data_IF_186195351690
#
_entry.id   IF_186195351690
#
_cell.length_a   1.000
_cell.length_b   1.000
_cell.length_c   1.000
_cell.angle_alpha   90.00
_cell.angle_beta   90.00
_cell.angle_gamma   90.00
#
_symmetry.space_group_name_H-M   'P 1'
#
loop_
_entity.id
_entity.type
_entity.pdbx_description
1 polymer ?
#
# COMPACT_ATOMS: atom_id res chain seq x y z
N UNK A 1 5.98 -28.47 5.20
CA UNK A 1 4.30 -27.88 5.11
C UNK A 1 4.52 -26.87 6.17
N UNK A 2 3.95 -27.95 7.51
CA UNK A 2 4.13 -27.31 8.69
C UNK A 2 4.82 -26.01 9.27
N UNK A 3 6.09 -25.68 9.07
CA UNK A 3 6.30 -24.75 9.21
C UNK A 3 6.11 -23.52 8.82
N UNK A 4 5.91 -23.41 7.25
CA UNK A 4 5.47 -22.32 6.73
C UNK A 4 4.13 -21.99 7.22
N UNK A 5 3.08 -22.71 7.40
CA UNK A 5 1.92 -22.63 7.97
C UNK A 5 2.05 -22.10 9.59
N UNK A 6 2.71 -22.34 9.88
CA UNK A 6 3.09 -22.36 11.57
C UNK A 6 3.57 -20.70 11.38
N UNK A 7 4.01 -20.66 10.82
CA UNK A 7 5.22 -19.09 10.22
C UNK A 7 4.36 -18.01 10.15
N UNK A 8 2.90 -18.06 8.87
CA UNK A 8 1.91 -17.71 8.90
C UNK A 8 0.74 -17.25 9.48
N UNK A 9 0.50 -18.11 10.58
CA UNK A 9 -0.34 -18.22 11.67
C UNK A 9 0.41 -17.43 12.94
N UNK A 10 1.45 -17.29 12.70
CA UNK A 10 2.50 -16.18 13.69
C UNK A 10 2.04 -15.12 13.17
N UNK A 11 2.47 -14.84 11.61
CA UNK A 11 2.55 -13.44 11.26
C UNK A 11 0.90 -12.69 11.28
N UNK A 12 0.05 -13.82 11.51
CA UNK A 12 -1.69 -13.42 11.82
C UNK A 12 -1.74 -13.24 12.82
N UNK A 13 -0.87 -13.43 13.85
CA UNK A 13 -1.44 -13.55 15.17
C UNK A 13 -1.62 -12.18 16.18
N UNK A 14 -2.34 -11.74 15.76
CA UNK A 14 -2.45 -10.43 16.37
C UNK A 14 -3.04 -10.62 17.69
N UNK A 15 -2.66 -9.52 18.45
CA UNK A 15 -3.07 -9.08 20.17
C UNK A 15 -4.69 -8.66 19.84
N UNK A 16 -5.27 -8.27 18.66
CA UNK A 16 -6.32 -7.44 18.38
C UNK A 16 -7.54 -8.34 17.93
N UNK A 17 -8.74 -8.56 18.21
CA UNK A 17 -9.81 -9.15 17.22
C UNK A 17 -10.24 -8.29 16.31
N UNK A 18 -11.37 -8.49 15.61
CA UNK A 18 -12.51 -8.07 14.56
C UNK A 18 -13.20 -7.05 15.22
N UNK A 19 -13.80 -7.52 16.54
CA UNK A 19 -14.50 -6.38 17.30
C UNK A 19 -13.80 -5.17 17.71
N UNK A 20 -12.44 -4.94 17.98
CA UNK A 20 -11.50 -4.13 18.45
C UNK A 20 -11.35 -3.24 16.94
N UNK A 21 -11.61 -3.86 15.93
CA UNK A 21 -11.12 -3.12 14.58
C UNK A 21 -12.75 -2.41 14.03
N UNK A 22 -13.95 -3.10 14.16
CA UNK A 22 -14.57 -2.70 14.15
C UNK A 22 -15.54 -1.94 15.36
N UNK A 23 -14.85 -0.97 16.17
CA UNK A 23 -14.88 -0.24 17.15
C UNK A 23 -15.31 0.91 16.97
N UNK A 24 -16.35 1.42 17.58
CA UNK A 24 -17.18 3.15 17.27
C UNK A 24 -16.53 3.91 18.41
N UNK A 25 -15.86 3.25 19.29
CA UNK A 25 -14.85 4.32 19.81
C UNK A 25 -14.25 5.58 19.22
N UNK A 26 -14.26 6.69 19.53
CA UNK A 26 -13.52 7.83 18.63
C UNK A 26 -11.87 7.52 18.83
N UNK A 27 -10.93 7.41 18.14
CA UNK A 27 -9.43 6.91 18.55
C UNK A 27 -8.71 8.15 18.83
N UNK A 28 -7.99 7.81 19.75
CA UNK A 28 -6.86 8.85 20.94
C UNK A 28 -6.67 9.45 19.66
N UNK A 29 -6.34 10.91 20.33
CA UNK A 29 -6.03 12.63 19.62
C UNK A 29 -4.35 11.73 19.10
N UNK A 30 -3.65 11.42 19.72
CA UNK A 30 -2.12 11.42 18.87
C UNK A 30 -2.34 9.92 18.10
N UNK A 31 -3.05 9.20 18.19
CA UNK A 31 -2.78 7.95 17.07
C UNK A 31 -3.50 8.29 16.03
N UNK A 32 -4.82 9.37 15.81
CA UNK A 32 -5.65 9.92 14.49
C UNK A 32 -4.93 10.75 14.36
N UNK A 33 -3.80 11.41 14.39
CA UNK A 33 -3.00 12.04 13.96
C UNK A 33 -1.95 11.57 12.81
N UNK A 34 -1.28 10.75 13.61
CA UNK A 34 -0.30 9.50 12.96
C UNK A 34 -1.18 9.27 11.75
N UNK A 35 -2.05 8.44 11.93
CA UNK A 35 -2.67 7.62 11.26
C UNK A 35 -3.35 8.38 10.24
N UNK A 36 -4.03 9.46 10.30
CA UNK A 36 -4.13 10.56 9.22
C UNK A 36 -3.53 10.96 8.19
N UNK A 37 -2.15 11.15 9.22
CA UNK A 37 -0.97 11.37 7.88
C UNK A 37 -0.12 10.18 7.37
N UNK A 38 -0.33 9.18 7.68
CA UNK A 38 0.22 8.05 7.31
C UNK A 38 -0.85 7.85 5.73
N UNK A 39 -2.31 7.92 5.94
CA UNK A 39 -2.49 8.06 4.71
C UNK A 39 -2.59 8.82 3.72
N UNK A 40 -2.50 10.40 4.43
CA UNK A 40 -1.92 11.19 3.46
C UNK A 40 -0.46 10.81 2.55
N UNK A 41 0.44 10.69 3.47
CA UNK A 41 1.86 10.33 2.69
C UNK A 41 2.00 9.04 1.60
N UNK A 42 0.91 8.10 2.09
CA UNK A 42 0.71 7.20 0.96
C UNK A 42 -0.08 7.35 -0.47
N UNK A 43 -0.91 8.55 0.12
CA UNK A 43 -1.79 9.12 -1.19
C UNK A 43 -0.69 9.90 -2.29
N UNK A 44 0.22 10.92 -1.45
CA UNK A 44 1.08 11.56 -2.16
C UNK A 44 2.46 10.70 -2.42
N UNK A 45 2.88 9.65 -1.74
CA UNK A 45 4.03 8.65 -2.72
C UNK A 45 3.13 7.32 -4.09
N UNK A 46 1.88 7.61 -3.64
CA UNK A 46 1.56 6.80 -4.74
C UNK A 46 1.14 8.33 -6.11
N UNK A 47 1.02 8.84 -5.54
CA UNK A 47 0.22 10.29 -6.69
C UNK A 47 2.35 10.10 -7.55
N UNK A 48 3.37 10.12 -6.48
CA UNK A 48 5.09 10.49 -7.03
C UNK A 48 5.14 9.63 -7.97
N UNK A 49 4.86 8.18 -7.68
CA UNK A 49 5.24 7.07 -7.91
C UNK A 49 4.16 6.67 -9.71
N UNK A 50 2.98 7.27 -9.77
CA UNK A 50 2.32 7.17 -11.00
C UNK A 50 3.38 8.42 -11.56
N UNK A 51 2.90 9.66 -11.28
CA UNK A 51 4.07 10.83 -11.79
C UNK A 51 5.36 9.94 -12.16
N UNK A 52 6.49 9.42 -11.57
CA UNK A 52 7.97 8.69 -12.29
C UNK A 52 7.50 7.83 -13.24
N UNK A 53 6.62 7.16 -13.00
CA UNK A 53 6.12 5.69 -14.51
C UNK A 53 5.77 6.37 -15.72
N UNK A 54 4.94 7.85 -15.49
CA UNK A 54 4.41 8.72 -15.95
C UNK A 54 5.88 9.61 -16.64
N UNK A 55 6.78 9.85 -16.05
CA UNK A 55 8.30 10.66 -16.75
C UNK A 55 9.02 9.68 -17.45
N UNK A 56 8.97 8.31 -17.05
CA UNK A 56 9.50 7.43 -17.29
C UNK A 56 9.10 6.90 -18.97
N UNK A 57 8.01 7.01 -19.33
CA UNK A 57 7.18 7.38 -20.61
C UNK A 57 7.93 8.09 -21.57
N UNK A 58 7.89 9.27 -21.07
CA UNK A 58 8.59 10.40 -22.24
C UNK A 58 9.93 10.57 -22.18
N UNK A 59 10.88 10.44 -21.45
CA UNK A 59 12.24 10.43 -20.83
C UNK A 59 12.73 9.21 -20.75
N UNK A 60 12.62 8.46 -20.96
CA UNK A 60 13.37 6.48 -20.87
C UNK A 60 14.00 7.16 -19.41
N UNK A 61 13.72 7.94 -18.66
CA UNK A 61 14.14 7.89 -17.63
C UNK A 61 14.81 7.01 -16.53
N UNK A 62 14.18 5.82 -16.70
CA UNK A 62 14.37 4.29 -16.10
C UNK A 62 15.52 3.88 -16.34
N UNK A 63 16.59 3.59 -15.30
CA UNK A 63 17.96 2.65 -15.77
C UNK A 63 18.74 3.16 -14.22
N UNK A 64 20.53 2.90 -14.54
CA UNK A 64 21.01 2.99 -13.75
C UNK A 64 21.34 4.34 -12.48
N UNK A 65 20.82 4.97 -13.07
CA UNK A 65 20.88 6.44 -12.74
C UNK A 65 19.63 6.53 -11.78
N UNK A 66 18.43 5.93 -12.31
CA UNK A 66 17.36 6.00 -10.97
C UNK A 66 17.23 4.82 -10.47
N UNK A 67 17.97 4.40 -10.15
CA UNK A 67 18.21 2.80 -9.46
C UNK A 67 19.54 3.61 -8.56
N UNK A 68 20.86 4.27 -8.47
CA UNK A 68 21.21 4.85 -7.64
C UNK A 68 20.39 5.94 -7.29
N UNK A 69 20.19 7.05 -7.38
CA UNK A 69 19.41 7.63 -6.60
C UNK A 69 18.48 7.44 -6.13
N UNK A 70 17.50 6.59 -6.10
CA UNK A 70 16.41 5.51 -5.27
C UNK A 70 17.43 4.96 -3.99
N UNK A 71 18.26 4.45 -4.28
CA UNK A 71 19.34 3.97 -3.32
C UNK A 71 19.95 5.71 -2.16
N UNK A 72 20.31 6.11 -2.98
CA UNK A 72 20.65 7.50 -1.91
C UNK A 72 19.88 7.85 -1.18
N UNK A 73 18.72 7.89 -1.55
CA UNK A 73 17.50 8.96 -0.75
C UNK A 73 16.68 7.33 -0.10
N UNK A 74 16.67 6.17 -0.05
CA UNK A 74 16.72 5.61 0.85
C UNK A 74 17.84 5.83 2.21
N UNK A 75 19.02 5.45 1.30
CA UNK A 75 19.77 5.51 2.54
C UNK A 75 19.84 7.21 3.84
N UNK A 76 19.41 7.91 2.93
CA UNK A 76 19.14 9.46 3.65
C UNK A 76 17.78 9.64 4.10
N UNK A 77 16.58 8.59 3.86
CA UNK A 77 15.53 8.35 4.57
C UNK A 77 16.13 8.21 5.82
N UNK A 78 16.77 6.43 5.64
CA UNK A 78 17.36 5.91 7.10
C UNK A 78 18.32 6.54 7.83
N UNK A 79 18.97 7.42 7.49
CA UNK A 79 19.67 8.60 8.82
C UNK A 79 19.51 9.11 8.92
N UNK A 80 17.98 9.78 8.36
CA UNK A 80 17.29 11.12 8.60
C UNK A 80 16.67 11.16 10.16
N UNK A 81 16.75 11.36 11.27
CA UNK A 81 16.37 11.72 12.49
C UNK A 81 15.16 12.09 12.73
N UNK A 82 14.17 11.12 13.25
CA UNK A 82 12.46 11.18 13.25
C UNK A 82 11.83 12.91 13.37
N UNK A 83 12.65 13.55 14.07
CA UNK A 83 11.79 14.91 14.22
C UNK A 83 12.16 15.49 13.00
N UNK A 84 13.17 15.11 11.85
CA UNK A 84 13.21 15.86 10.62
C UNK A 84 11.98 15.35 10.21
N UNK A 85 10.58 15.68 9.96
CA UNK A 85 9.18 14.66 9.33
C UNK A 85 9.46 16.00 7.67
N UNK A 86 9.66 16.99 7.75
CA UNK A 86 10.10 17.21 6.18
C UNK A 86 10.94 16.76 4.91
N UNK A 87 11.90 16.37 5.88
CA UNK A 87 13.10 15.59 5.02
C UNK A 87 12.96 14.30 4.59
N UNK A 88 11.86 13.61 5.35
CA UNK A 88 11.88 12.42 5.60
C UNK A 88 10.66 12.21 4.45
N UNK A 89 9.65 13.09 4.40
CA UNK A 89 8.97 13.18 3.43
C UNK A 89 9.29 12.76 1.98
N UNK A 90 10.70 14.18 1.66
CA UNK A 90 11.29 14.75 0.64
C UNK A 90 11.48 13.57 -0.04
N UNK A 91 12.44 13.04 1.28
CA UNK A 91 13.17 11.56 0.45
C UNK A 91 12.03 10.32 0.18
N UNK A 92 11.32 10.35 1.20
CA UNK A 92 10.11 9.38 0.41
C UNK A 92 9.40 9.64 -0.57
N UNK A 93 9.28 10.38 -1.16
CA UNK A 93 8.71 11.17 -2.60
C UNK A 93 9.60 11.20 -3.91
N UNK A 94 11.03 11.40 -3.30
CA UNK A 94 11.87 11.09 -4.41
C UNK A 94 12.27 9.39 -4.38
N UNK A 95 11.94 8.79 -4.04
CA UNK A 95 12.04 7.38 -3.46
C UNK A 95 10.66 6.79 -4.32
N UNK A 96 9.67 7.42 -3.88
CA UNK A 96 8.54 6.37 -4.80
C UNK A 96 8.62 7.33 -5.98
N UNK A 97 8.96 8.12 -6.43
CA UNK A 97 9.17 9.02 -7.94
C UNK A 97 10.22 7.70 -8.71
N UNK A 98 11.48 7.63 -7.83
CA UNK A 98 12.50 6.51 -8.62
C UNK A 98 11.83 5.15 -8.82
N UNK A 99 11.32 5.05 -7.88
CA UNK A 99 10.41 3.75 -7.66
C UNK A 99 9.23 2.85 -8.61
N UNK A 100 8.45 4.54 -9.35
CA UNK A 100 7.56 4.32 -10.22
C UNK A 100 8.31 4.54 -11.53
N UNK A 101 9.22 5.02 -11.73
CA UNK A 101 10.43 5.20 -12.98
C UNK A 101 11.08 3.98 -13.11
N UNK A 102 11.24 3.25 -12.25
CA UNK A 102 11.97 1.84 -12.60
C UNK A 102 11.09 0.68 -12.47
N UNK A 103 9.89 0.82 -12.29
CA UNK A 103 8.64 -0.15 -12.30
C UNK A 103 8.27 0.13 -13.72
N UNK A 104 7.87 1.31 -14.17
CA UNK A 104 7.78 1.24 -15.54
C UNK A 104 8.82 0.84 -16.04
N UNK A 105 10.11 0.86 -16.67
CA UNK A 105 10.77 0.43 -16.98
C UNK A 105 10.87 -1.31 -16.64
N UNK A 106 10.73 -1.54 -15.86
CA UNK A 106 10.80 -2.87 -15.89
C UNK A 106 9.31 -3.85 -16.76
N UNK A 107 8.42 -3.11 -16.34
CA UNK A 107 6.86 -3.84 -16.35
C UNK A 107 6.92 -3.69 -18.22
N UNK A 108 7.87 -2.69 -18.92
CA UNK A 108 7.30 -2.44 -20.40
C UNK A 108 8.31 -3.64 -21.52
N UNK A 109 9.78 -3.57 -20.57
CA UNK A 109 11.00 -4.47 -20.94
C UNK A 109 10.95 -6.02 -20.92
N UNK A 110 10.64 -6.27 -19.72
CA UNK A 110 10.30 -7.55 -18.61
C UNK A 110 9.12 -8.34 -19.32
N UNK A 111 7.99 -7.38 -19.00
CA UNK A 111 6.44 -8.21 -19.02
C UNK A 111 5.95 -7.84 -20.16
N UNK A 112 6.73 -6.95 -21.26
CA UNK A 112 5.50 -6.53 -22.21
C UNK A 112 4.00 -5.89 -21.91
N UNK A 113 4.04 -5.81 -20.75
CA UNK A 113 3.17 -4.82 -20.05
C UNK A 113 3.18 -3.63 -20.65
N UNK A 114 1.34 -3.27 -21.37
CA UNK A 114 1.45 -1.71 -21.69
C UNK A 114 1.47 -1.22 -20.51
N UNK A 115 2.32 0.15 -20.51
CA UNK A 115 2.66 0.92 -19.57
C UNK A 115 1.36 1.95 -19.22
N UNK A 116 0.15 1.71 -20.04
CA UNK A 116 -0.93 2.12 -19.72
C UNK A 116 -1.45 1.65 -19.09
N UNK A 117 -1.67 0.10 -18.70
CA UNK A 117 -1.92 -0.51 -17.70
C UNK A 117 -1.21 -0.54 -15.80
N UNK A 118 -0.27 -0.14 -16.47
CA UNK A 118 0.48 0.17 -14.75
C UNK A 118 0.38 1.44 -14.31
N UNK A 119 -0.26 2.80 -15.28
CA UNK A 119 -0.53 4.18 -15.01
C UNK A 119 -2.04 4.15 -14.53
N UNK A 120 -2.74 2.62 -15.00
CA UNK A 120 -4.13 2.82 -14.49
C UNK A 120 -4.48 2.18 -13.15
N UNK A 121 -3.30 0.99 -12.91
CA UNK A 121 -3.21 0.40 -11.90
C UNK A 121 -2.80 1.74 -10.32
N UNK A 122 -2.12 2.22 -10.65
CA UNK A 122 -1.26 3.46 -9.90
C UNK A 122 -2.54 4.17 -9.78
N UNK A 123 -3.53 4.86 -10.67
CA UNK A 123 -4.40 5.31 -10.12
C UNK A 123 -5.51 4.56 -9.15
N UNK A 124 -5.94 3.50 -9.96
CA UNK A 124 -6.39 2.84 -8.58
C UNK A 124 -5.89 2.80 -7.64
N UNK A 125 -4.80 2.62 -7.39
CA UNK A 125 -4.14 2.99 -5.58
C UNK A 125 -4.23 4.09 -5.17
N UNK A 126 -4.01 5.18 -5.84
CA UNK A 126 -4.12 6.70 -5.76
C UNK A 126 -6.01 6.57 -5.34
N UNK A 127 -7.03 6.21 -5.91
CA UNK A 127 -8.20 6.44 -5.73
C UNK A 127 -8.41 5.44 -4.31
N UNK A 128 -7.72 4.49 -4.25
CA UNK A 128 -7.61 3.89 -2.83
C UNK A 128 -7.15 4.89 -1.69
N UNK A 129 -6.48 5.20 -1.65
CA UNK A 129 -5.74 6.07 -0.42
C UNK A 129 -6.32 7.32 -0.67
N UNK A 130 -6.90 7.65 -1.42
CA UNK A 130 -7.51 9.21 -1.12
C UNK A 130 -8.84 8.92 -0.73
N UNK A 131 -9.58 7.91 -1.07
CA UNK A 131 -10.79 7.82 0.16
C UNK A 131 -10.67 6.99 1.24
N UNK A 132 -9.35 6.85 1.65
CA UNK A 132 -8.80 6.45 3.60
C UNK A 132 -8.43 7.93 3.75
N UNK A 133 -7.76 8.91 3.10
CA UNK A 133 -7.21 10.23 3.55
C UNK A 133 -8.35 10.77 3.93
N UNK A 134 -9.31 10.87 2.51
CA UNK A 134 -10.60 11.82 2.72
C UNK A 134 -11.65 11.05 4.19
N UNK A 135 -11.93 9.56 4.02
CA UNK A 135 -12.60 9.35 5.49
C UNK A 135 -11.80 9.91 6.30
N UNK A 136 -10.24 9.67 6.50
CA UNK A 136 -9.80 9.97 7.83
C UNK A 136 -9.73 11.20 8.31
N UNK A 137 -10.13 12.30 7.88
CA UNK A 137 -10.59 13.72 7.70
C UNK A 137 -11.84 13.67 7.92
N UNK A 138 -13.01 13.05 7.54
CA UNK A 138 -14.33 13.42 8.15
C UNK A 138 -14.43 12.33 9.06
N UNK A 139 -14.21 11.68 9.54
CA UNK A 139 -14.63 10.46 10.52
C UNK A 139 -13.57 10.44 11.83
N UNK A 140 -13.67 10.06 12.85
CA UNK A 140 -12.86 9.77 13.80
C UNK A 140 -13.06 8.64 14.70
N UNK A 141 -14.08 7.53 14.16
CA UNK A 141 -14.18 6.41 14.43
C UNK A 141 -13.68 5.36 13.67
N UNK A 142 -12.67 4.65 14.26
CA UNK A 142 -11.94 3.37 13.07
C UNK A 142 -13.29 2.76 12.12
N UNK A 143 -14.42 2.30 12.81
CA UNK A 143 -15.13 1.35 11.88
C UNK A 143 -15.68 2.53 10.68
N UNK A 144 -16.07 3.39 10.81
CA UNK A 144 -16.93 4.46 10.20
C UNK A 144 -15.12 4.88 9.01
N UNK A 145 -14.08 5.11 9.64
CA UNK A 145 -12.87 5.23 8.85
C UNK A 145 -12.89 4.34 7.69
N UNK A 146 -12.71 3.09 7.99
CA UNK A 146 -13.06 1.76 7.05
C UNK A 146 -14.04 1.57 6.61
N UNK A 147 -15.08 1.30 6.84
CA UNK A 147 -16.28 1.26 5.81
C UNK A 147 -16.67 2.43 4.49
N UNK A 148 -16.59 3.46 5.76
CA UNK A 148 -17.03 4.18 4.07
C UNK A 148 -15.59 4.70 2.82
N UNK A 149 -14.03 4.47 3.69
CA UNK A 149 -13.48 4.07 2.75
C UNK A 149 -13.33 2.82 1.40
N UNK A 150 -13.67 1.74 2.04
CA UNK A 150 -14.18 0.71 1.38
C UNK A 150 -15.43 0.99 0.24
N UNK A 151 -16.55 1.09 0.65
CA UNK A 151 -17.66 1.65 0.05
C UNK A 151 -17.36 2.79 -0.97
N UNK A 152 -16.58 4.08 -0.99
CA UNK A 152 -16.13 5.15 -1.71
C UNK A 152 -14.72 4.70 -2.52
N UNK A 153 -14.47 4.14 -2.11
CA UNK A 153 -13.37 3.11 -3.56
C UNK A 153 -13.67 2.20 -4.15
N UNK A 154 -15.09 1.59 -3.75
CA UNK A 154 -15.78 0.65 -5.08
C UNK A 154 -16.20 1.30 -5.61
N UNK A 155 -17.19 2.23 -5.84
CA UNK A 155 -18.07 3.10 -6.10
C UNK A 155 -16.95 3.88 -7.02
N UNK A 156 -15.84 4.37 -6.49
CA UNK A 156 -15.10 5.10 -7.79
C UNK A 156 -14.22 4.55 -8.77
N UNK A 157 -14.00 3.28 -7.99
CA UNK A 157 -13.15 2.26 -9.27
C UNK A 157 -14.03 1.91 -10.19
N UNK A 158 -15.76 1.33 -9.86
CA UNK A 158 -16.57 0.74 -10.89
C UNK A 158 -16.89 2.02 -11.66
N UNK A 159 -16.88 3.48 -11.66
CA UNK A 159 -17.36 5.02 -11.81
C UNK A 159 -16.21 4.80 -13.06
N UNK A 160 -14.74 5.35 -12.61
CA UNK A 160 -13.22 5.28 -13.59
C UNK A 160 -12.83 3.87 -14.75
N UNK A 161 -13.40 3.24 -13.95
CA UNK A 161 -12.67 1.81 -14.90
C UNK A 161 -13.96 0.90 -15.36
N UNK A 162 -13.81 0.35 -16.88
CA UNK A 162 -14.39 -0.67 -17.34
C UNK A 162 -14.22 -1.90 -16.75
N UNK A 163 -14.95 -2.92 -16.96
CA UNK A 163 -15.11 -4.12 -16.43
C UNK A 163 -15.02 -4.87 -17.31
N UNK A 164 -13.34 -5.31 -17.70
CA UNK A 164 -12.58 -6.15 -18.81
C UNK A 164 -11.95 -7.42 -17.72
N UNK A 165 -11.97 -8.35 -18.08
CA UNK A 165 -10.90 -9.53 -17.63
C UNK A 165 -9.70 -8.71 -17.12
N UNK A 166 -8.99 -7.66 -17.50
CA UNK A 166 -7.79 -7.52 -17.18
C UNK A 166 -8.19 -6.58 -15.86
N UNK A 167 -9.24 -5.65 -15.91
CA UNK A 167 -9.81 -5.22 -15.24
C UNK A 167 -9.90 -5.67 -14.07
N UNK A 168 -10.71 -7.00 -14.20
CA UNK A 168 -11.21 -7.57 -12.55
C UNK A 168 -10.02 -8.30 -11.90
N UNK A 169 -9.09 -8.78 -12.32
CA UNK A 169 -7.63 -8.76 -11.99
C UNK A 169 -7.19 -7.51 -10.71
N UNK A 170 -6.96 -6.50 -11.57
CA UNK A 170 -6.78 -5.35 -11.17
C UNK A 170 -8.20 -4.98 -9.95
N UNK A 171 -8.90 -5.63 -10.04
CA UNK A 171 -9.87 -5.09 -8.22
C UNK A 171 -9.67 -6.33 -7.34
N UNK A 172 -9.04 -7.44 -7.72
CA UNK A 172 -8.90 -8.73 -6.51
C UNK A 172 -7.51 -7.96 -5.96
N UNK A 173 -6.69 -7.73 -6.82
CA UNK A 173 -5.39 -6.69 -6.18
C UNK A 173 -5.67 -5.86 -5.40
N UNK A 174 -6.54 -5.24 -5.82
CA UNK A 174 -6.53 -3.80 -5.26
C UNK A 174 -7.59 -3.71 -4.07
N UNK A 175 -8.28 -4.73 -4.05
CA UNK A 175 -9.36 -5.54 -2.76
C UNK A 175 -8.61 -6.51 -1.81
N UNK A 176 -7.46 -6.64 -2.00
CA UNK A 176 -6.57 -7.40 -1.39
C UNK A 176 -5.50 -6.62 -0.21
N UNK A 177 -5.15 -5.38 -1.44
CA UNK A 177 -4.44 -4.12 -0.99
C UNK A 177 -5.32 -3.34 -0.42
N UNK A 178 -6.27 -3.16 -0.03
CA UNK A 178 -7.64 -2.32 1.02
C UNK A 178 -7.59 -3.19 1.97
N UNK A 179 -7.93 -4.40 1.83
CA UNK A 179 -7.65 -4.93 3.62
C UNK A 179 -6.61 -5.03 3.85
N UNK A 180 -5.35 -5.06 3.39
CA UNK A 180 -4.13 -5.25 4.36
C UNK A 180 -4.08 -3.92 4.73
N UNK A 181 -4.49 -2.26 4.38
CA UNK A 181 -4.17 -1.68 4.15
C UNK A 181 -5.27 -1.43 5.83
N UNK A 182 -6.40 -1.88 5.95
CA UNK A 182 -7.15 -2.01 7.18
C UNK A 182 -6.57 -2.57 8.30
N UNK A 183 -5.92 -3.90 8.01
CA UNK A 183 -5.41 -4.26 9.03
C UNK A 183 -4.34 -3.82 9.64
N UNK A 184 -3.37 -3.10 8.39
CA UNK A 184 -2.45 -2.23 9.03
C UNK A 184 -2.77 -1.12 9.53
N UNK A 185 -3.78 -0.15 9.41
CA UNK A 185 -4.39 0.72 10.16
C UNK A 185 -4.61 0.21 11.30
N UNK A 186 -5.22 -0.71 11.74
CA UNK A 186 -5.92 -1.34 12.83
C UNK A 186 -4.28 -1.74 14.07
N UNK A 187 -3.30 -2.22 13.50
CA UNK A 187 -2.21 -2.28 14.05
C UNK A 187 -1.38 -0.85 14.27
N UNK A 188 -1.27 -0.09 13.51
CA UNK A 188 -0.70 0.93 14.03
C UNK A 188 -1.68 1.41 15.31
N UNK A 189 -2.93 1.35 15.27
CA UNK A 189 -4.02 2.39 15.99
C UNK A 189 -4.16 1.44 17.69
N UNK A 190 -3.55 0.27 17.28
CA UNK A 190 -3.21 -0.66 18.61
C UNK A 190 -1.79 -0.63 19.37
N UNK A 191 -0.78 -0.40 18.38
CA UNK A 191 0.52 0.03 19.00
C UNK A 191 0.89 1.19 19.25
N UNK A 192 -0.10 1.99 19.40
CA UNK A 192 -0.37 4.14 19.19
C UNK A 192 -0.23 4.31 21.36
N UNK A 193 -0.79 3.45 22.13
CA UNK A 193 -0.33 3.83 23.00
C UNK A 193 1.07 3.59 23.68
N UNK A 194 1.58 2.29 23.16
CA UNK A 194 2.85 1.56 24.05
C UNK A 194 4.15 2.31 23.13
N UNK A 195 3.87 3.49 22.24
CA UNK A 195 5.22 3.80 21.45
C UNK A 195 4.76 5.05 20.56
N UNK A 196 5.82 5.82 20.31
CA UNK A 196 5.76 6.97 18.76
C UNK A 196 5.43 6.16 18.05
N UNK A 197 4.48 6.50 17.42
CA UNK A 197 4.28 6.29 15.61
C UNK A 197 5.13 7.16 14.97
N UNK A 198 5.61 6.01 14.72
CA UNK A 198 6.85 6.84 13.10
C UNK A 198 6.07 6.12 11.99
N UNK A 199 5.23 7.39 11.36
CA UNK A 199 4.03 7.69 10.18
C UNK A 199 5.21 7.68 8.89
N UNK A 200 6.19 7.71 8.85
CA UNK A 200 7.34 7.88 7.59
C UNK A 200 7.50 6.17 7.55
N UNK A 201 7.59 5.70 8.90
CA UNK A 201 8.44 4.61 8.67
C UNK A 201 7.13 3.23 8.03
N UNK A 202 5.99 3.54 8.54
CA UNK A 202 4.54 3.36 8.58
C UNK A 202 4.21 3.02 6.98
N UNK A 203 4.36 4.20 6.32
CA UNK A 203 3.78 4.61 4.61
C UNK A 203 5.16 3.81 4.07
N UNK A 204 6.25 3.64 4.39
CA UNK A 204 7.43 3.23 3.59
C UNK A 204 6.85 1.62 4.11
N UNK A 205 6.80 1.02 4.88
CA UNK A 205 6.38 -0.47 5.32
C UNK A 205 5.57 -0.69 4.60
N UNK A 206 3.91 0.14 4.41
CA UNK A 206 3.07 -0.31 3.61
C UNK A 206 3.21 0.20 1.94
N UNK A 207 3.80 1.02 1.27
CA UNK A 207 4.75 1.09 0.29
C UNK A 207 5.07 0.16 0.32
N UNK A 208 6.22 -0.28 0.87
CA UNK A 208 7.02 -1.56 -0.03
C UNK A 208 6.56 -2.91 0.44
N UNK A 209 6.20 -3.32 0.67
CA UNK A 209 5.17 -4.50 1.59
C UNK A 209 4.03 -5.34 0.37
N UNK A 210 4.02 -4.01 -0.50
CA UNK A 210 2.77 -4.58 -1.64
C UNK A 210 3.10 -6.38 -2.62
N UNK A 211 4.40 -6.27 -2.67
CA UNK A 211 4.71 -7.13 -3.64
C UNK A 211 4.96 -8.58 -3.05
N UNK A 212 5.21 -8.53 -1.37
CA UNK A 212 5.73 -10.01 -0.20
C UNK A 212 4.15 -10.77 -0.55
N UNK A 213 3.01 -9.21 -0.23
CA UNK A 213 1.84 -9.80 -0.03
C UNK A 213 1.17 -10.70 -1.40
N UNK A 214 1.04 -9.75 -2.37
CA UNK A 214 0.94 -10.09 -3.82
C UNK A 214 1.61 -11.53 -4.09
N UNK A 215 2.63 -11.65 -4.22
CA UNK A 215 3.31 -13.38 -3.94
C UNK A 215 3.05 -14.53 -2.80
N UNK A 216 2.93 -13.66 -2.21
CA UNK A 216 1.96 -14.70 -0.57
C UNK A 216 0.79 -15.27 -0.91
N UNK A 217 -0.05 -14.42 -1.06
CA UNK A 217 -1.68 -14.57 -1.81
C UNK A 217 -1.48 -14.98 -2.91
N UNK A 218 -0.54 -15.27 -3.94
CA UNK A 218 -0.81 -16.07 -4.97
C UNK A 218 0.09 -17.53 -4.82
N UNK A 219 0.45 -17.26 -4.00
CA UNK A 219 1.17 -18.91 -3.44
C UNK A 219 0.09 -19.74 -2.10
N UNK A 220 -0.42 -18.91 -1.83
CA UNK A 220 -1.57 -19.75 -0.69
C UNK A 220 -2.40 -20.52 -2.38
N UNK A 221 -2.79 -19.30 -3.07
CA UNK A 221 -4.04 -19.64 -3.86
C UNK A 221 -3.12 -21.13 -4.90
N UNK A 222 -2.34 -21.11 -5.06
CA UNK A 222 -1.52 -22.02 -5.63
C UNK A 222 -1.55 -23.50 -4.97
N UNK A 223 -0.85 -23.31 -3.93
CA UNK A 223 -0.74 -24.37 -2.76
C UNK A 223 -2.44 -25.26 -2.49
N UNK A 224 -3.83 -24.28 -2.67
CA UNK A 224 -4.72 -25.00 -2.48
C UNK A 224 -5.35 -25.75 -2.94
N UNK A 225 -5.17 -25.42 -4.89
CA UNK A 225 -5.35 -26.19 -6.15
C UNK A 225 -4.37 -27.37 -5.82
N UNK A 226 -3.38 -27.39 -5.47
CA UNK A 226 -2.56 -28.62 -5.71
C UNK A 226 -3.04 -29.81 -4.60
N UNK A 227 -3.37 -29.21 -3.38
CA UNK A 227 -4.27 -29.89 -1.87
C UNK A 227 -5.20 -30.77 -3.09
N UNK A 228 -5.71 -30.02 -3.37
CA UNK A 228 -7.52 -30.44 -4.23
C UNK A 228 -7.65 -31.38 -5.24
N UNK A 229 -6.12 -31.44 -5.85
CA UNK A 229 -5.64 -32.25 -6.96
C UNK A 229 -5.02 -33.94 -6.84
N UNK A 230 -4.77 -33.86 -5.53
CA UNK A 230 -4.11 -35.08 -4.35
C UNK A 230 -5.24 -35.56 -3.79
N UNK A 231 -6.35 -35.16 -3.66
CA UNK A 231 -7.22 -35.99 -2.87
C UNK A 231 -9.06 -36.43 -3.92
N UNK A 232 -8.54 -36.39 -5.28
CA UNK A 232 -8.86 -37.05 -6.26
C UNK A 232 -8.06 -37.83 -7.06
#
# INVERSE_FOLDING_TARGET
MNFLVNAVKLYFNRNWTRKDMMNSAPITKHAYTSLKTVYLTLFLAILATAFGSYLHLIWETGGMLSIIKCGSSLLLLYRTPQQRVLARLLYLMDVAICFGASVGLFTKYFFKIDQSAVIRFLLGAAIVFGCFSIAAKVHRERSHIYITSLINTGILILLWFDVSQWTLKAYVLLAVFMGYLVLYSQEILYDAPFGEINFANCAFTIFFCLPAIVVHSVRLCLGANIEQHRQN
#
